data_IF_830126551802
#
_entry.id   IF_830126551802
#
_cell.length_a   1.000
_cell.length_b   1.000
_cell.length_c   1.000
_cell.angle_alpha   90.00
_cell.angle_beta   90.00
_cell.angle_gamma   90.00
#
_symmetry.space_group_name_H-M   'P 1'
#
loop_
_entity.id
_entity.type
_entity.pdbx_description
1 polymer ?
#
# COMPACT_ATOMS: atom_id res chain seq x y z
N UNK A 1 -66.97 -11.11 23.77
CA UNK A 1 -66.22 -11.50 24.75
C UNK A 1 -64.98 -10.87 23.30
N UNK A 2 -64.26 -10.20 23.65
CA UNK A 2 -62.90 -9.21 23.10
C UNK A 2 -61.81 -10.70 22.09
N UNK A 3 -61.97 -10.18 20.77
CA UNK A 3 -60.77 -11.04 20.35
C UNK A 3 -59.68 -10.75 20.33
N UNK A 4 -58.58 -11.41 20.68
CA UNK A 4 -57.22 -11.35 21.43
C UNK A 4 -56.44 -10.69 19.80
N UNK A 5 -56.61 -9.22 19.68
CA UNK A 5 -55.93 -8.83 18.50
C UNK A 5 -54.88 -9.20 18.17
N UNK A 6 -54.18 -10.06 17.04
CA UNK A 6 -52.54 -10.31 16.73
C UNK A 6 -51.61 -9.35 17.47
N UNK A 7 -50.51 -9.52 18.42
CA UNK A 7 -49.75 -9.01 19.06
C UNK A 7 -48.72 -8.89 17.73
N UNK A 8 -48.29 -7.71 17.47
CA UNK A 8 -47.21 -7.13 16.07
C UNK A 8 -46.51 -7.42 16.65
N UNK A 9 -45.58 -8.71 16.11
CA UNK A 9 -43.83 -8.58 17.02
C UNK A 9 -43.24 -7.24 17.10
N UNK A 10 -43.18 -6.78 18.08
CA UNK A 10 -41.75 -5.50 18.16
C UNK A 10 -40.76 -5.69 17.70
N UNK A 11 -40.48 -5.32 16.26
CA UNK A 11 -39.14 -5.37 15.92
C UNK A 11 -38.11 -4.38 16.57
N UNK A 12 -38.58 -3.17 16.86
CA UNK A 12 -37.98 -2.26 17.79
C UNK A 12 -37.06 -2.29 18.82
N UNK A 13 -37.80 -3.08 19.51
CA UNK A 13 -37.26 -3.28 20.79
C UNK A 13 -35.74 -4.24 20.60
N UNK A 14 -36.12 -5.45 19.97
CA UNK A 14 -34.98 -6.47 20.01
C UNK A 14 -33.91 -5.33 19.24
N UNK A 15 -34.05 -4.73 18.23
CA UNK A 15 -32.56 -4.04 17.85
C UNK A 15 -32.50 -2.95 18.19
N UNK A 16 -33.25 -2.22 18.89
CA UNK A 16 -32.70 -1.19 20.42
C UNK A 16 -31.65 -1.90 21.01
N UNK A 17 -31.90 -3.30 21.64
CA UNK A 17 -30.92 -3.80 22.40
C UNK A 17 -29.69 -4.06 21.75
N UNK A 18 -29.91 -4.67 20.53
CA UNK A 18 -28.73 -4.90 20.01
C UNK A 18 -27.86 -3.37 19.97
N UNK A 19 -28.31 -2.63 19.25
CA UNK A 19 -27.85 -1.43 19.62
C UNK A 19 -26.98 -1.42 20.68
N UNK A 20 -27.95 -1.06 21.73
CA UNK A 20 -27.23 -0.92 22.89
C UNK A 20 -26.26 -1.59 23.55
N UNK A 21 -26.05 -2.93 22.99
CA UNK A 21 -25.00 -3.98 23.14
C UNK A 21 -23.73 -3.71 22.32
N UNK A 22 -23.88 -3.37 20.95
CA UNK A 22 -22.87 -2.58 19.94
C UNK A 22 -22.12 -1.14 20.92
N UNK A 23 -23.46 -0.32 21.26
CA UNK A 23 -22.47 1.03 21.93
C UNK A 23 -21.80 0.70 23.22
N UNK A 24 -22.17 -0.16 24.49
CA UNK A 24 -21.65 -0.39 25.59
C UNK A 24 -20.33 -1.34 24.92
N UNK A 25 -20.23 -1.86 23.85
CA UNK A 25 -18.82 -2.74 23.71
C UNK A 25 -17.84 -1.47 23.05
N UNK A 26 -18.17 -0.48 22.30
CA UNK A 26 -17.53 0.70 21.75
C UNK A 26 -16.92 1.35 22.75
N UNK A 27 -18.29 1.80 24.05
CA UNK A 27 -18.06 2.52 24.81
C UNK A 27 -17.03 1.81 25.89
N UNK A 28 -16.83 0.43 26.48
CA UNK A 28 -16.14 0.02 26.84
C UNK A 28 -14.95 0.12 26.49
N UNK A 29 -14.34 -0.41 24.91
CA UNK A 29 -13.29 -0.05 24.36
C UNK A 29 -12.34 1.35 24.44
N UNK A 30 -13.01 2.54 24.49
CA UNK A 30 -12.52 3.64 24.62
C UNK A 30 -12.54 4.18 25.69
N UNK A 31 -13.19 3.44 27.09
CA UNK A 31 -13.39 4.09 28.17
C UNK A 31 -11.80 4.28 28.57
N UNK A 32 -10.72 3.34 28.78
CA UNK A 32 -9.75 3.74 29.17
C UNK A 32 -9.20 4.97 28.74
N UNK A 33 -9.16 5.53 27.29
CA UNK A 33 -8.55 6.55 26.55
C UNK A 33 -9.41 8.06 27.54
N UNK A 34 -10.93 8.00 27.25
CA UNK A 34 -12.31 8.56 27.60
C UNK A 34 -11.57 9.22 28.95
N UNK A 35 -11.34 8.29 30.66
CA UNK A 35 -11.13 8.54 31.47
C UNK A 35 -9.78 8.70 31.70
N UNK A 36 -8.88 8.43 30.94
CA UNK A 36 -7.39 9.87 31.07
C UNK A 36 -8.22 11.20 30.18
N UNK A 37 -8.59 11.45 29.04
CA UNK A 37 -9.37 12.79 28.92
C UNK A 37 -9.57 13.38 29.72
N UNK A 38 -11.05 12.97 30.28
CA UNK A 38 -11.59 13.34 30.96
C UNK A 38 -11.96 12.63 32.79
N UNK A 39 -11.32 12.83 32.97
CA UNK A 39 -10.51 12.25 34.69
C UNK A 39 -11.73 12.43 35.69
N UNK A 40 -12.49 13.26 35.93
CA UNK A 40 -13.47 14.22 36.82
C UNK A 40 -15.11 13.53 35.99
N UNK A 41 -15.15 12.98 35.12
CA UNK A 41 -16.50 12.63 34.76
C UNK A 41 -16.92 11.63 35.90
N UNK A 42 -18.16 12.01 35.67
CA UNK A 42 -19.44 11.43 37.06
C UNK A 42 -19.12 9.77 36.84
N UNK A 43 -19.11 9.57 35.44
CA UNK A 43 -19.15 7.99 34.70
C UNK A 43 -18.42 7.16 35.80
N UNK A 44 -17.02 7.74 35.96
CA UNK A 44 -15.81 6.92 35.98
C UNK A 44 -16.08 6.54 38.32
N UNK A 45 -17.11 7.10 38.58
CA UNK A 45 -17.39 6.70 39.91
C UNK A 45 -18.28 5.63 40.02
N UNK A 46 -18.62 5.08 38.45
CA UNK A 46 -19.66 3.85 38.98
C UNK A 46 -18.59 2.57 39.39
N UNK A 47 -19.13 1.57 39.72
CA UNK A 47 -18.69 0.35 40.69
C UNK A 47 -17.76 -0.17 39.78
N UNK A 48 -18.65 -0.42 38.03
CA UNK A 48 -17.82 -1.71 37.28
C UNK A 48 -16.54 -0.57 36.83
N UNK A 49 -16.19 0.56 37.29
CA UNK A 49 -14.98 0.91 37.10
C UNK A 49 -13.69 1.09 37.93
N UNK A 50 -14.29 0.44 39.17
CA UNK A 50 -13.37 -0.19 39.98
C UNK A 50 -13.51 -1.48 40.60
N UNK A 51 -13.64 -2.18 39.50
CA UNK A 51 -13.82 -3.37 39.07
C UNK A 51 -12.41 -4.62 38.79
N UNK A 52 -11.89 -5.48 39.64
CA UNK A 52 -10.58 -5.46 39.48
C UNK A 52 -10.31 -6.25 38.14
N UNK A 53 -11.52 -6.81 37.37
CA UNK A 53 -11.52 -6.77 36.00
C UNK A 53 -11.13 -6.05 34.86
N UNK A 54 -11.84 -5.07 35.10
CA UNK A 54 -11.76 -3.49 34.75
C UNK A 54 -10.20 -3.12 34.69
N UNK A 55 -9.93 -3.40 35.93
CA UNK A 55 -8.30 -2.37 36.04
C UNK A 55 -7.35 -2.82 35.36
N UNK A 56 -7.46 -4.50 35.69
CA UNK A 56 -6.74 -5.70 34.86
C UNK A 56 -6.34 -4.93 33.14
N UNK A 57 -7.90 -4.56 32.97
CA UNK A 57 -7.95 -4.08 31.27
C UNK A 57 -7.43 -3.24 30.89
N UNK A 58 -7.85 -2.11 31.83
CA UNK A 58 -6.93 -0.58 32.21
C UNK A 58 -5.53 -0.25 31.71
N UNK A 59 -4.81 -1.63 32.51
CA UNK A 59 -3.69 -1.83 32.48
C UNK A 59 -3.30 -2.49 31.25
N UNK A 60 -3.78 -3.49 31.10
CA UNK A 60 -3.04 -4.06 29.26
C UNK A 60 -3.62 -3.10 28.02
N UNK A 61 -4.46 -2.49 28.06
CA UNK A 61 -4.98 -1.04 27.32
C UNK A 61 -3.84 -0.68 26.92
N UNK A 62 -3.69 0.15 28.12
CA UNK A 62 -2.51 1.50 28.03
C UNK A 62 -1.09 0.95 27.68
N UNK A 63 -0.49 -0.53 28.25
CA UNK A 63 0.37 -0.87 27.70
C UNK A 63 0.53 -1.39 26.19
N UNK A 64 -0.25 -1.87 25.83
CA UNK A 64 -0.49 -1.71 23.90
C UNK A 64 -0.24 -0.44 23.60
N UNK A 65 -1.07 0.52 23.77
CA UNK A 65 -0.95 1.77 23.21
C UNK A 65 0.30 1.76 22.92
N UNK A 66 1.30 2.27 24.56
CA UNK A 66 2.64 3.30 24.71
C UNK A 66 3.24 2.33 23.16
N UNK A 67 3.10 0.93 24.21
CA UNK A 67 3.93 -0.36 22.64
C UNK A 67 3.84 0.55 21.05
N UNK A 68 2.61 0.33 20.96
CA UNK A 68 2.17 0.80 19.25
C UNK A 68 2.91 2.24 19.17
N UNK A 69 2.83 2.92 19.93
CA UNK A 69 3.56 4.21 19.98
C UNK A 69 5.06 4.22 19.48
N UNK A 70 5.48 3.48 20.41
CA UNK A 70 6.56 3.24 20.83
C UNK A 70 7.44 3.03 18.76
N UNK A 71 6.62 1.94 18.98
CA UNK A 71 7.04 0.80 17.67
C UNK A 71 6.83 1.94 15.74
N UNK A 72 5.97 3.07 16.08
CA UNK A 72 6.09 3.87 15.17
C UNK A 72 7.08 4.79 15.29
N UNK A 73 7.22 5.01 16.59
CA UNK A 73 8.60 5.95 16.75
C UNK A 73 9.57 5.12 15.83
N UNK A 74 10.00 4.39 16.52
CA UNK A 74 11.13 3.32 15.83
C UNK A 74 11.25 3.10 14.22
N UNK A 75 9.58 3.44 13.77
CA UNK A 75 9.62 3.03 12.03
C UNK A 75 10.15 4.42 11.77
N UNK A 76 9.75 5.57 11.95
CA UNK A 76 10.34 6.74 11.76
C UNK A 76 11.16 7.35 11.57
N UNK A 77 12.05 6.67 12.50
CA UNK A 77 13.79 6.92 12.88
C UNK A 77 14.55 6.18 12.27
N UNK A 78 13.84 4.92 11.98
CA UNK A 78 14.48 4.11 10.98
C UNK A 78 14.47 4.66 9.46
N UNK A 79 13.28 5.12 9.28
CA UNK A 79 13.04 5.76 7.63
C UNK A 79 14.03 6.74 7.78
N UNK A 80 13.93 8.15 8.82
CA UNK A 80 14.98 9.37 8.57
C UNK A 80 16.54 8.47 8.59
N UNK A 81 17.02 7.81 9.38
CA UNK A 81 18.16 7.20 9.21
C UNK A 81 18.50 6.59 7.23
N UNK A 82 17.53 5.91 6.76
CA UNK A 82 17.66 5.33 5.81
C UNK A 82 17.70 6.70 4.47
N UNK A 83 16.61 7.46 4.86
CA UNK A 83 16.75 8.88 4.01
C UNK A 83 18.38 9.47 3.79
N UNK A 84 18.63 10.14 5.50
CA UNK A 84 20.16 9.88 5.57
C UNK A 84 21.21 9.45 5.05
N UNK A 85 21.07 8.29 5.00
CA UNK A 85 22.28 7.28 4.43
C UNK A 85 22.00 7.56 2.71
N UNK A 86 21.29 7.43 2.33
CA UNK A 86 20.84 7.23 0.59
C UNK A 86 21.15 8.67 0.12
N UNK A 87 21.31 10.09 1.22
CA UNK A 87 21.96 11.27 0.94
C UNK A 87 23.14 11.32 0.58
N UNK A 88 23.78 10.90 1.97
CA UNK A 88 25.19 10.47 2.03
C UNK A 88 26.03 10.02 0.81
N UNK A 89 24.86 8.57 -0.01
CA UNK A 89 25.56 8.05 -1.10
C UNK A 89 25.57 8.54 -1.92
N UNK A 90 24.32 9.20 -2.46
CA UNK A 90 24.00 10.11 -3.69
C UNK A 90 25.30 10.75 -3.72
N UNK A 91 25.55 11.80 -2.55
CA UNK A 91 26.65 13.01 -2.71
C UNK A 91 27.88 12.47 -2.78
N UNK A 92 28.45 11.23 -2.37
CA UNK A 92 29.70 10.31 -2.31
C UNK A 92 29.45 10.16 -3.89
N UNK A 93 28.22 9.72 -4.32
CA UNK A 93 28.38 9.05 -5.86
C UNK A 93 28.80 10.58 -6.82
N UNK A 94 28.04 11.23 -6.54
CA UNK A 94 27.90 12.37 -7.19
C UNK A 94 29.75 12.89 -7.25
N UNK A 95 29.86 13.38 -6.12
CA UNK A 95 31.74 13.46 -5.83
C UNK A 95 32.42 12.57 -6.98
N UNK A 96 32.65 11.58 -6.75
CA UNK A 96 33.33 10.23 -7.71
C UNK A 96 33.12 10.99 -8.96
N UNK A 97 31.77 10.92 -9.70
CA UNK A 97 31.81 11.31 -10.85
C UNK A 97 32.18 12.45 -11.31
N UNK A 98 32.04 13.44 -10.18
CA UNK A 98 32.71 14.85 -10.71
C UNK A 98 34.22 14.69 -10.90
N UNK A 99 34.83 14.05 -9.92
CA UNK A 99 36.13 13.51 -10.11
C UNK A 99 36.98 13.24 -11.15
N UNK A 100 35.95 11.95 -11.45
CA UNK A 100 36.05 11.10 -13.07
C UNK A 100 36.11 11.95 -14.08
N UNK A 101 35.03 12.66 -13.94
CA UNK A 101 35.12 13.97 -15.49
C UNK A 101 35.74 14.80 -15.65
N UNK A 102 36.36 15.07 -14.11
CA UNK A 102 37.68 16.38 -14.31
C UNK A 102 38.63 15.34 -14.64
N UNK A 103 39.19 14.67 -14.69
CA UNK A 103 39.88 13.33 -15.13
C UNK A 103 40.20 13.33 -16.31
N UNK A 104 39.10 13.28 -16.85
CA UNK A 104 39.03 13.14 -18.25
C UNK A 104 39.45 14.69 -18.79
N UNK A 105 38.87 15.32 -18.36
CA UNK A 105 38.84 16.78 -19.17
C UNK A 105 40.63 17.08 -18.72
N UNK A 106 40.87 16.65 -17.67
CA UNK A 106 42.54 17.18 -17.85
C UNK A 106 43.57 16.24 -18.37
N UNK A 107 42.90 14.95 -18.72
CA UNK A 107 43.37 14.48 -19.29
C UNK A 107 43.40 14.60 -21.32
N UNK A 108 41.93 15.04 -21.65
CA UNK A 108 41.98 15.92 -22.87
C UNK A 108 42.79 16.68 -23.33
N UNK A 109 43.37 17.79 -22.21
CA UNK A 109 44.28 19.26 -22.47
C UNK A 109 46.10 18.77 -22.56
N UNK A 110 46.47 17.07 -22.55
CA UNK A 110 47.43 16.69 -22.86
C UNK A 110 47.58 16.28 -24.27
N UNK A 111 46.66 16.23 -25.38
CA UNK A 111 46.93 15.36 -26.13
C UNK A 111 46.86 16.50 -27.28
N UNK A 112 46.24 17.73 -26.80
CA UNK A 112 45.71 18.72 -28.06
C UNK A 112 47.11 19.75 -28.49
N UNK A 113 48.11 19.06 -27.74
CA UNK A 113 49.11 20.22 -27.96
C UNK A 113 50.55 19.32 -29.02
N UNK A 114 49.91 19.39 -30.14
CA UNK A 114 51.03 19.35 -31.44
C UNK A 114 50.73 20.28 -32.42
N UNK A 115 51.61 21.64 -32.34
CA UNK A 115 52.23 22.57 -33.38
C UNK A 115 53.29 21.95 -34.22
N UNK A 116 53.11 21.86 -35.41
CA UNK A 116 54.21 21.26 -36.51
C UNK A 116 55.13 22.49 -36.81
N UNK A 117 56.30 21.88 -37.33
CA UNK A 117 57.70 23.06 -37.91
C UNK A 117 58.80 23.82 -37.56
N UNK A 118 59.74 22.75 -37.82
CA UNK A 118 61.14 23.09 -38.87
C UNK A 118 62.17 23.92 -37.87
N UNK A 119 63.46 23.80 -37.97
CA UNK A 119 64.82 24.47 -37.89
C UNK A 119 65.56 25.03 -37.11
N UNK A 120 66.76 23.85 -36.86
CA UNK A 120 68.07 24.15 -36.96
C UNK A 120 69.20 24.13 -35.88
N UNK A 121 70.32 22.75 -36.44
CA UNK A 121 71.63 22.91 -35.39
C UNK A 121 71.59 23.01 -33.65
N UNK A 122 71.90 21.92 -32.88
CA UNK A 122 73.12 21.93 -31.90
C UNK A 122 73.19 20.23 -31.62
N UNK A 123 74.58 19.73 -32.01
CA UNK A 123 75.27 19.00 -31.52
C UNK A 123 75.00 18.44 -29.91
N UNK A 124 75.19 16.90 -29.68
CA UNK A 124 76.33 16.39 -29.25
C UNK A 124 76.09 14.75 -28.70
N UNK A 125 76.67 13.78 -29.01
CA UNK A 125 76.83 12.54 -28.84
C UNK A 125 76.29 12.06 -26.97
N UNK A 126 75.60 10.49 -26.65
CA UNK A 126 76.21 9.54 -27.17
C UNK A 126 75.21 8.29 -26.50
N UNK A 127 75.75 7.40 -27.02
CA UNK A 127 75.65 5.61 -26.33
C UNK A 127 73.74 5.42 -25.77
N UNK A 128 73.86 4.15 -26.05
CA UNK A 128 73.00 3.19 -25.41
C UNK A 128 71.72 2.89 -26.29
N UNK A 129 71.31 2.05 -26.71
CA UNK A 129 71.25 0.32 -26.56
C UNK A 129 70.19 -0.05 -25.29
N UNK A 130 69.71 -0.60 -25.67
CA UNK A 130 69.08 -2.02 -26.87
C UNK A 130 67.03 -1.77 -26.70
N UNK A 131 66.90 -2.17 -27.99
CA UNK A 131 66.01 -3.16 -28.17
C UNK A 131 65.52 -4.02 -27.74
N UNK A 132 63.71 -4.20 -28.01
CA UNK A 132 63.06 -5.18 -28.86
C UNK A 132 62.02 -4.91 -28.68
N UNK A 133 61.04 -4.56 -29.80
CA UNK A 133 61.00 -5.66 -31.00
C UNK A 133 59.76 -6.47 -30.63
N UNK A 134 58.11 -6.21 -30.39
CA UNK A 134 57.66 -6.18 -32.01
C UNK A 134 56.65 -7.53 -31.64
N UNK A 135 55.44 -7.32 -32.14
CA UNK A 135 54.52 -8.07 -33.21
C UNK A 135 53.80 -9.23 -32.28
N UNK A 136 52.51 -9.57 -32.48
CA UNK A 136 51.92 -9.09 -33.72
C UNK A 136 50.43 -9.91 -33.26
N UNK A 137 49.07 -9.27 -34.18
CA UNK A 137 47.99 -9.90 -34.71
C UNK A 137 47.19 -10.32 -33.55
N UNK A 138 45.78 -10.71 -33.80
CA UNK A 138 44.52 -10.08 -34.94
C UNK A 138 43.73 -10.76 -34.67
N UNK A 139 42.30 -10.19 -34.42
CA UNK A 139 41.20 -10.56 -34.62
C UNK A 139 40.10 -11.20 -32.89
N UNK A 140 39.27 -10.90 -32.29
CA UNK A 140 38.31 -11.68 -32.59
C UNK A 140 37.15 -10.39 -31.64
N UNK A 141 35.87 -10.40 -32.32
CA UNK A 141 34.19 -9.84 -32.44
C UNK A 141 34.23 -10.59 -31.10
N UNK A 142 33.97 -10.15 -29.53
CA UNK A 142 33.08 -11.16 -29.17
C UNK A 142 32.24 -9.77 -27.89
N UNK A 143 30.84 -10.05 -27.71
CA UNK A 143 30.19 -8.86 -27.10
C UNK A 143 30.36 -9.55 -25.59
N UNK A 144 30.66 -8.25 -24.49
CA UNK A 144 30.27 -8.17 -23.14
C UNK A 144 28.77 -7.72 -23.26
N UNK A 145 27.53 -8.58 -23.25
CA UNK A 145 26.30 -8.84 -22.64
C UNK A 145 26.16 -7.83 -21.60
N UNK A 146 25.21 -6.90 -22.12
CA UNK A 146 24.61 -5.88 -20.92
C UNK A 146 24.31 -6.54 -19.74
N UNK A 147 24.65 -5.75 -18.64
CA UNK A 147 23.58 -6.65 -17.34
C UNK A 147 22.36 -6.27 -17.86
N UNK A 148 21.93 -7.55 -18.12
CA UNK A 148 20.20 -7.45 -18.18
C UNK A 148 19.77 -7.46 -16.70
N UNK A 149 19.14 -6.21 -17.19
CA UNK A 149 18.28 -5.77 -15.77
C UNK A 149 17.27 -6.86 -15.01
N UNK A 150 17.90 -7.70 -13.90
CA UNK A 150 16.71 -8.79 -13.06
C UNK A 150 15.25 -8.35 -13.15
N UNK A 151 14.94 -8.96 -14.47
CA UNK A 151 13.45 -8.95 -14.16
C UNK A 151 13.07 -10.24 -13.55
N UNK A 152 13.32 -9.68 -11.92
CA UNK A 152 12.41 -10.59 -10.98
C UNK A 152 10.75 -10.96 -11.35
N UNK A 153 10.61 -11.94 -12.10
CA UNK A 153 9.58 -12.61 -12.23
C UNK A 153 9.29 -12.61 -10.73
N UNK A 154 8.57 -11.41 -9.94
CA UNK A 154 7.74 -11.59 -8.98
C UNK A 154 6.63 -12.38 -9.34
N UNK A 155 6.55 -13.31 -8.56
CA UNK A 155 5.65 -14.37 -8.77
C UNK A 155 4.58 -13.26 -8.03
N UNK A 156 3.36 -13.22 -8.57
CA UNK A 156 2.13 -12.75 -8.56
C UNK A 156 1.72 -12.71 -6.46
N UNK A 157 1.51 -11.52 -5.73
CA UNK A 157 0.97 -12.11 -4.42
C UNK A 157 -0.02 -12.52 -4.59
N UNK A 158 -0.27 -13.74 -3.83
CA UNK A 158 -1.34 -14.45 -3.71
C UNK A 158 -2.50 -14.16 -2.46
N UNK A 159 -3.75 -12.75 -3.30
CA UNK A 159 -4.06 -12.21 -2.14
C UNK A 159 -5.50 -13.09 -2.28
N UNK A 160 -6.12 -12.74 -0.93
CA UNK A 160 -7.27 -13.14 -0.38
C UNK A 160 -8.29 -12.25 0.20
N UNK A 161 -9.45 -12.07 -1.10
CA UNK A 161 -10.47 -10.97 -0.58
C UNK A 161 -11.11 -11.22 1.04
N UNK A 162 -11.09 -10.14 1.44
CA UNK A 162 -11.47 -10.02 3.20
C UNK A 162 -12.99 -10.57 3.26
N UNK A 163 -13.18 -11.44 3.40
CA UNK A 163 -14.96 -11.99 3.44
C UNK A 163 -15.64 -11.68 4.47
N UNK A 164 -15.08 -10.43 5.70
CA UNK A 164 -16.00 -9.89 6.59
C UNK A 164 -16.69 -8.50 5.98
N UNK A 165 -16.14 -8.25 4.76
CA UNK A 165 -16.12 -7.35 4.49
C UNK A 165 -17.84 -7.15 3.75
N UNK A 166 -19.08 -6.96 4.31
CA UNK A 166 -20.44 -6.98 4.25
C UNK A 166 -21.25 -6.14 3.57
N UNK A 167 -20.17 -5.11 3.72
CA UNK A 167 -20.88 -3.63 3.26
C UNK A 167 -20.43 -3.17 2.24
N UNK A 168 -21.04 -2.63 1.17
CA UNK A 168 -20.65 -1.95 -0.18
C UNK A 168 -19.36 -1.24 0.02
N UNK A 169 -19.76 -0.14 0.66
CA UNK A 169 -18.40 0.70 1.42
C UNK A 169 -17.05 -0.20 1.40
N UNK A 170 -17.34 -1.07 2.28
CA UNK A 170 -15.72 -1.85 2.75
C UNK A 170 -15.48 -2.23 1.68
N UNK A 171 -16.48 -2.86 0.65
CA UNK A 171 -15.99 -3.73 -0.67
C UNK A 171 -15.40 -3.08 -1.60
N UNK A 172 -15.89 -1.88 -1.88
CA UNK A 172 -15.26 -1.35 -2.44
C UNK A 172 -13.99 0.06 -1.96
N UNK A 173 -13.96 0.19 -0.59
CA UNK A 173 -12.03 0.68 -0.13
C UNK A 173 -11.25 -0.45 -0.36
N UNK A 174 -11.51 -1.79 -0.07
CA UNK A 174 -10.75 -2.80 -0.37
C UNK A 174 -10.27 -2.48 -1.97
N UNK A 175 -11.52 -2.51 -2.92
CA UNK A 175 -11.39 -2.67 -4.25
C UNK A 175 -10.08 -1.28 -4.44
N UNK A 176 -10.75 0.07 -4.04
CA UNK A 176 -9.81 0.95 -4.43
C UNK A 176 -8.45 1.11 -3.93
N UNK A 177 -8.45 1.13 -2.42
CA UNK A 177 -7.35 1.81 -1.43
C UNK A 177 -6.56 0.27 -1.30
N UNK A 178 -7.36 -0.78 -1.03
CA UNK A 178 -7.24 -1.84 0.12
C UNK A 178 -7.36 -1.99 1.11
N UNK A 179 -6.53 -2.96 1.56
CA UNK A 179 -6.65 -2.64 3.38
C UNK A 179 -5.23 -2.74 4.06
N UNK A 180 -5.07 -2.23 5.18
CA UNK A 180 -3.70 -2.27 5.61
C UNK A 180 -2.90 -3.27 5.49
N UNK A 181 -1.57 -2.96 4.88
CA UNK A 181 -0.23 -3.92 4.84
C UNK A 181 -1.17 -4.88 2.99
N UNK A 182 -2.02 -4.63 2.76
CA UNK A 182 -1.87 -5.15 1.67
C UNK A 182 -2.73 -4.03 0.20
N UNK A 183 -2.26 -4.48 -1.03
CA UNK A 183 -2.28 -3.72 -2.09
C UNK A 183 -3.95 -3.43 -2.58
N UNK A 184 -4.31 -2.59 -2.85
CA UNK A 184 -5.84 -2.55 -3.35
C UNK A 184 -6.12 -4.07 -4.70
N UNK A 185 -6.93 -4.19 -4.45
CA UNK A 185 -7.49 -4.96 -5.76
C UNK A 185 -8.03 -4.42 -7.33
N UNK A 186 -7.86 -3.55 -7.26
CA UNK A 186 -7.40 -2.93 -8.26
C UNK A 186 -6.22 -2.92 -8.86
N UNK A 187 -5.17 -2.50 -8.05
CA UNK A 187 -3.98 -2.71 -8.95
C UNK A 187 -3.73 -4.39 -9.18
N UNK A 188 -3.88 -5.21 -8.14
CA UNK A 188 -3.80 -6.46 -8.41
C UNK A 188 -4.29 -7.22 -10.32
N UNK A 189 -5.70 -6.41 -9.52
CA UNK A 189 -6.44 -7.19 -11.17
C UNK A 189 -5.62 -6.01 -12.37
N UNK A 190 -5.19 -4.59 -12.46
CA UNK A 190 -4.40 -4.22 -13.56
C UNK A 190 -2.78 -4.87 -13.65
N UNK A 191 -2.36 -5.22 -12.99
CA UNK A 191 -0.84 -5.48 -12.87
C UNK A 191 -0.59 -7.24 -12.98
N UNK A 192 -1.72 -7.96 -12.57
CA UNK A 192 -1.68 -9.73 -12.75
C UNK A 192 -2.92 -10.26 -13.25
N UNK A 193 -4.08 -9.16 -13.55
CA UNK A 193 -5.55 -10.08 -14.60
C UNK A 193 -5.83 -11.02 -13.35
N UNK A 194 -6.28 -12.46 -13.93
CA UNK A 194 -6.12 -13.43 -12.94
C UNK A 194 -5.65 -14.01 -12.39
N UNK A 195 -3.71 -13.70 -12.57
CA UNK A 195 -2.75 -14.92 -11.66
C UNK A 195 -2.54 -14.52 -10.17
N UNK A 196 -3.12 -13.31 -9.72
CA UNK A 196 -3.01 -12.78 -8.47
C UNK A 196 -3.86 -13.82 -7.39
N UNK A 197 -5.37 -14.51 -8.35
CA UNK A 197 -5.93 -15.27 -7.34
C UNK A 197 -5.65 -16.81 -7.52
N UNK A 198 -5.40 -17.20 -6.01
CA UNK A 198 -4.63 -18.28 -5.71
C UNK A 198 -5.65 -19.74 -6.24
N UNK A 199 -7.16 -19.57 -6.34
CA UNK A 199 -8.10 -21.04 -6.77
C UNK A 199 -9.26 -20.22 -7.26
N UNK A 200 -9.85 -21.62 -7.66
CA UNK A 200 -11.24 -21.09 -8.19
C UNK A 200 -11.70 -20.86 -7.46
N UNK A 201 -12.20 -20.85 -6.08
CA UNK A 201 -13.04 -20.17 -4.94
C UNK A 201 -12.55 -18.68 -5.17
N UNK A 202 -11.26 -17.88 -5.19
CA UNK A 202 -10.79 -16.90 -5.50
C UNK A 202 -11.91 -16.53 -6.12
N UNK A 203 -11.83 -17.08 -7.57
CA UNK A 203 -12.00 -16.34 -8.68
C UNK A 203 -13.28 -16.29 -8.84
N UNK A 204 -13.91 -16.98 -8.27
CA UNK A 204 -15.41 -17.23 -7.93
C UNK A 204 -15.69 -15.59 -7.31
N UNK A 205 -15.36 -15.92 -6.24
CA UNK A 205 -15.67 -14.48 -5.42
C UNK A 205 -15.24 -13.16 -5.98
N UNK A 206 -14.34 -13.00 -6.40
CA UNK A 206 -13.77 -11.97 -7.21
C UNK A 206 -14.48 -11.35 -8.29
N UNK A 207 -15.27 -12.92 -9.37
CA UNK A 207 -16.31 -12.64 -10.24
C UNK A 207 -17.65 -11.57 -9.85
N UNK A 208 -17.73 -12.36 -8.02
CA UNK A 208 -19.48 -11.88 -7.79
C UNK A 208 -19.32 -10.39 -7.07
N UNK A 209 -17.69 -9.66 -6.63
CA UNK A 209 -17.57 -8.65 -5.86
C UNK A 209 -17.48 -7.59 -7.51
N UNK A 210 -16.88 -8.01 -8.40
CA UNK A 210 -16.47 -7.27 -9.73
C UNK A 210 -18.01 -6.58 -10.25
N UNK A 211 -19.39 -7.65 -10.17
CA UNK A 211 -20.85 -6.84 -10.08
C UNK A 211 -20.63 -5.50 -9.22
N UNK A 212 -20.48 -5.67 -8.04
CA UNK A 212 -20.47 -4.47 -6.94
C UNK A 212 -19.56 -2.89 -7.66
N UNK A 213 -18.15 -3.57 -8.09
CA UNK A 213 -17.37 -2.59 -8.43
C UNK A 213 -17.83 -1.73 -9.73
N UNK A 214 -18.35 -2.53 -10.71
CA UNK A 214 -19.13 -1.82 -11.78
C UNK A 214 -19.70 -1.25 -11.63
N UNK A 215 -21.20 -1.49 -10.67
CA UNK A 215 -21.96 -0.61 -10.38
C UNK A 215 -21.90 0.18 -10.05
N UNK A 216 -21.03 0.49 -9.18
CA UNK A 216 -20.19 1.57 -8.15
C UNK A 216 -20.39 2.77 -9.41
N UNK A 217 -19.11 2.22 -10.15
CA UNK A 217 -18.86 3.01 -11.60
C UNK A 217 -19.32 3.39 -12.16
N UNK A 218 -20.94 2.34 -12.35
CA UNK A 218 -21.91 3.33 -12.79
C UNK A 218 -22.48 4.23 -12.66
N UNK A 219 -22.76 3.94 -11.21
CA UNK A 219 -23.68 5.09 -10.50
C UNK A 219 -23.05 6.68 -10.68
N UNK A 220 -21.25 6.63 -10.09
CA UNK A 220 -20.42 7.91 -10.24
C UNK A 220 -20.42 8.31 -11.46
N UNK A 221 -20.71 7.56 -13.10
CA UNK A 221 -20.58 8.14 -14.16
C UNK A 221 -21.66 8.52 -14.18
N UNK A 222 -22.94 8.15 -14.18
CA UNK A 222 -24.34 8.62 -14.29
C UNK A 222 -24.77 9.62 -13.58
N UNK A 223 -24.52 9.56 -12.13
CA UNK A 223 -24.91 10.35 -11.27
C UNK A 223 -23.74 12.39 -11.01
N UNK A 224 -22.60 11.84 -11.80
CA UNK A 224 -21.26 12.90 -12.00
C UNK A 224 -20.83 12.82 -10.36
N UNK A 225 -21.46 11.96 -9.10
CA UNK A 225 -20.84 12.06 -8.13
C UNK A 225 -19.42 11.65 -7.78
N UNK A 226 -18.35 11.39 -6.37
CA UNK A 226 -17.60 10.39 -6.43
C UNK A 226 -17.68 9.26 -6.07
N UNK A 227 -16.91 8.73 -6.47
CA UNK A 227 -17.00 6.29 -6.41
C UNK A 227 -17.29 6.21 -4.88
N UNK A 228 -17.24 7.24 -4.37
CA UNK A 228 -17.47 6.60 -2.60
C UNK A 228 -18.64 7.07 -2.34
N UNK A 229 -19.24 8.50 -2.62
CA UNK A 229 -20.38 8.27 -2.71
C UNK A 229 -21.91 7.90 -3.32
N UNK A 230 -21.13 6.86 -4.90
CA UNK A 230 -21.45 6.41 -5.12
C UNK A 230 -22.09 5.05 -4.49
N UNK A 231 -20.87 4.03 -4.29
CA UNK A 231 -20.30 3.09 -2.75
C UNK A 231 -21.33 3.35 -2.07
N UNK A 232 -21.60 4.50 -1.32
CA UNK A 232 -22.61 5.07 -0.12
C UNK A 232 -23.98 4.91 -0.92
N UNK A 233 -24.39 5.30 -2.09
CA UNK A 233 -25.86 5.09 -2.33
C UNK A 233 -26.06 3.93 -2.99
N UNK A 234 -25.25 3.09 -2.83
CA UNK A 234 -25.38 2.04 -3.54
C UNK A 234 -25.55 0.88 -2.01
N UNK A 235 -24.99 0.84 -1.27
CA UNK A 235 -25.34 0.43 0.40
C UNK A 235 -26.67 0.98 0.94
N UNK A 236 -27.08 2.15 0.31
CA UNK A 236 -28.03 3.15 1.54
C UNK A 236 -29.40 1.71 0.34
N UNK A 237 -29.32 1.95 -0.81
CA UNK A 237 -30.23 1.20 -1.59
C UNK A 237 -30.55 -0.25 -0.79
N UNK A 238 -29.20 -1.13 -1.16
CA UNK A 238 -29.30 -2.39 -0.03
C UNK A 238 -29.67 -2.16 1.22
N UNK A 239 -29.73 -1.27 2.23
CA UNK A 239 -30.63 -1.10 3.52
C UNK A 239 -31.74 -1.15 3.46
N UNK A 240 -31.92 0.30 2.49
CA UNK A 240 -33.54 0.29 2.27
C UNK A 240 -34.18 -0.80 2.05
N UNK A 241 -34.09 -1.96 1.06
CA UNK A 241 -34.40 -3.43 0.14
C UNK A 241 -34.33 -4.06 1.63
N UNK A 242 -33.09 -3.78 2.34
CA UNK A 242 -33.40 -5.04 3.61
C UNK A 242 -32.75 -6.33 3.11
N UNK A 243 -31.78 -6.28 2.33
CA UNK A 243 -31.23 -7.63 1.29
C UNK A 243 -29.59 -7.77 1.77
N UNK A 244 -29.13 -9.15 1.37
CA UNK A 244 -27.41 -9.15 2.06
C UNK A 244 -27.04 -8.79 0.33
N UNK A 245 -25.99 -8.64 0.99
CA UNK A 245 -24.55 -8.18 -0.14
C UNK A 245 -24.76 -9.09 -1.36
N UNK A 246 -25.00 -10.42 -0.79
CA UNK A 246 -25.15 -11.57 -2.31
C UNK A 246 -26.53 -11.32 -3.07
N UNK A 247 -27.56 -10.80 -2.24
CA UNK A 247 -29.14 -10.79 -3.08
C UNK A 247 -28.99 -9.58 -3.78
N UNK A 248 -27.73 -8.31 -2.98
CA UNK A 248 -27.85 -7.43 -4.03
C UNK A 248 -26.91 -7.55 -5.43
N UNK A 249 -26.03 -8.40 -5.30
CA UNK A 249 -25.00 -8.86 -6.20
C UNK A 249 -26.03 -9.74 -7.64
N UNK A 250 -26.76 -10.36 -7.14
CA UNK A 250 -27.90 -11.06 -7.89
C UNK A 250 -28.99 -10.17 -8.67
N UNK A 251 -29.40 -9.26 -7.75
CA UNK A 251 -30.42 -7.97 -8.47
C UNK A 251 -29.79 -7.14 -9.12
N UNK A 252 -28.55 -7.28 -9.08
CA UNK A 252 -27.49 -6.25 -10.34
C UNK A 252 -27.59 -7.58 -11.58
N UNK A 253 -27.02 -8.26 -11.45
CA UNK A 253 -26.93 -8.71 -12.49
C UNK A 253 -27.91 -9.38 -13.09
N UNK A 254 -29.24 -9.32 -12.71
CA UNK A 254 -30.56 -9.27 -13.55
C UNK A 254 -31.09 -7.93 -14.18
N UNK A 255 -30.72 -7.26 -13.55
CA UNK A 255 -31.18 -5.72 -14.17
C UNK A 255 -30.64 -5.20 -15.42
N UNK A 256 -28.60 -5.73 -15.47
CA UNK A 256 -28.39 -5.79 -16.45
C UNK A 256 -28.37 -6.72 -17.61
N UNK A 257 -29.47 -7.57 -17.84
CA UNK A 257 -29.54 -8.73 -18.37
C UNK A 257 -31.07 -7.82 -18.71
N UNK A 258 -32.01 -7.33 -18.58
CA UNK A 258 -33.18 -6.32 -19.13
C UNK A 258 -33.10 -5.32 -19.61
N UNK A 259 -31.52 -4.97 -19.77
CA UNK A 259 -31.69 -3.50 -20.78
C UNK A 259 -30.94 -4.66 -22.08
#
# INVERSE_FOLDING_TARGET
>A
MFERGAVQKDLAGPNFLVLLKYLCIVFLQDSVVLKQQHPTHFLWSYAIFDNPLYKQYEIDLSSQLVTSLRNISGDIDGIKNTINNLNASQQAGFANVTEAVNGIFSNSLYLSRTPTNFHEQGMITTAGEVAQDSSDHIFADDSPSLPSSSLSSSSPPQYTLNRKFCTVTDVWREYDHGVVGNPSVRSLEDKYKTKWRKNSTESRFFSRRKIIYEEVKRIANDRHISFSDAAQVLEDTRRDLKISIDKLTKKISEQHKEQ
#
